data_IF_526434560216
#
_entry.id   IF_526434560216
#
_cell.length_a   1.000
_cell.length_b   1.000
_cell.length_c   1.000
_cell.angle_alpha   90.00
_cell.angle_beta   90.00
_cell.angle_gamma   90.00
#
_symmetry.space_group_name_H-M   'P 1'
#
loop_
_entity.id
_entity.type
_entity.pdbx_description
1 polymer ?
#
# COMPACT_ATOMS: atom_id res chain seq x y z
N UNK A 1 10.78 -15.50 -3.22
CA UNK A 1 10.32 -15.45 -2.22
C UNK A 1 9.89 -14.71 -2.02
N UNK A 2 8.66 -15.35 -0.97
CA UNK A 2 6.81 -14.30 -0.93
C UNK A 2 7.75 -13.15 -0.15
N UNK A 3 6.30 -11.62 -0.68
CA UNK A 3 6.96 -10.59 0.47
C UNK A 3 5.59 -9.95 1.35
N UNK A 4 5.45 -9.78 2.56
CA UNK A 4 4.27 -8.74 3.14
C UNK A 4 4.37 -7.80 2.05
N UNK A 5 3.54 -7.01 1.92
CA UNK A 5 3.26 -5.64 1.29
C UNK A 5 2.10 -5.17 2.36
N UNK A 6 2.28 -3.96 2.95
CA UNK A 6 1.29 -3.33 3.07
C UNK A 6 1.08 -1.52 2.67
N UNK A 7 0.10 -1.26 2.36
CA UNK A 7 -0.88 0.13 1.91
C UNK A 7 -1.04 0.31 2.70
N UNK A 8 -0.44 1.68 2.82
CA UNK A 8 -1.18 2.78 4.12
C UNK A 8 -1.68 3.66 2.92
N UNK A 9 -2.66 4.43 3.67
CA UNK A 9 -3.76 5.01 3.42
C UNK A 9 -4.27 6.44 4.35
N UNK A 10 -4.25 7.53 4.40
CA UNK A 10 -5.16 8.65 5.37
C UNK A 10 -6.28 7.61 5.93
N UNK A 11 -6.79 7.41 4.92
CA UNK A 11 -7.98 6.38 4.78
C UNK A 11 -8.16 5.51 5.47
N UNK A 12 -6.94 4.10 5.79
CA UNK A 12 -6.72 2.75 6.18
C UNK A 12 -5.53 2.09 5.99
N UNK A 13 -5.22 1.38 6.47
CA UNK A 13 -3.64 0.65 6.00
C UNK A 13 -4.72 -0.52 5.83
N UNK A 14 -3.56 -1.50 5.13
CA UNK A 14 -4.05 -3.13 4.77
C UNK A 14 -2.65 -3.91 4.67
N UNK A 15 -2.07 -4.73 5.17
CA UNK A 15 -1.35 -5.84 5.07
C UNK A 15 -1.91 -7.04 4.39
N UNK A 16 -0.94 -7.26 3.26
CA UNK A 16 -0.97 -8.33 2.37
C UNK A 16 -0.08 -9.34 2.50
N UNK A 17 -0.21 -10.62 2.96
CA UNK A 17 1.37 -11.21 3.68
C UNK A 17 1.34 -12.40 2.34
N UNK A 18 2.28 -12.89 2.16
CA UNK A 18 2.84 -13.86 1.34
C UNK A 18 2.84 -13.79 -0.25
N UNK A 19 3.09 -12.82 -0.56
CA UNK A 19 2.85 -11.85 -2.07
C UNK A 19 3.96 -12.56 -3.04
N UNK A 20 3.91 -13.53 -3.63
CA UNK A 20 4.55 -14.09 -4.72
C UNK A 20 5.15 -13.18 -5.32
N UNK A 21 6.47 -13.79 -5.83
CA UNK A 21 7.58 -13.31 -6.96
C UNK A 21 6.60 -12.88 -8.47
N UNK A 22 6.27 -11.31 -9.18
CA UNK A 22 5.35 -11.71 -10.18
C UNK A 22 4.22 -11.21 -9.90
N UNK A 23 3.39 -11.41 -8.66
CA UNK A 23 2.25 -11.09 -8.14
C UNK A 23 2.10 -9.90 -7.71
N UNK A 24 0.38 -9.64 -7.67
CA UNK A 24 0.63 -7.97 -7.42
C UNK A 24 -0.63 -8.22 -5.80
N UNK A 25 -0.15 -7.14 -4.79
CA UNK A 25 -1.27 -6.67 -3.70
C UNK A 25 -2.20 -5.48 -4.43
N UNK A 26 -3.46 -6.09 -4.30
CA UNK A 26 -4.59 -4.69 -4.21
C UNK A 26 -5.29 -4.67 -3.30
N UNK A 27 -5.47 -3.51 -2.85
CA UNK A 27 -6.65 -2.88 -1.64
C UNK A 27 -7.17 -1.64 -2.39
N UNK A 28 -8.52 -1.70 -2.38
CA UNK A 28 -9.36 -0.47 -2.10
C UNK A 28 -9.72 -0.02 -1.25
N UNK A 29 -9.56 1.30 -0.27
CA UNK A 29 -10.12 2.11 0.56
C UNK A 29 -11.09 2.48 0.35
N UNK A 30 -12.16 2.69 1.12
CA UNK A 30 -13.61 2.99 0.73
C UNK A 30 -13.60 4.43 1.92
N UNK A 31 -13.48 5.85 1.67
CA UNK A 31 -13.66 6.64 2.25
C UNK A 31 -14.72 7.21 3.05
N UNK A 32 -15.88 6.75 2.27
CA UNK A 32 -17.17 7.02 1.99
C UNK A 32 -17.52 8.45 2.72
N UNK A 33 -16.32 9.46 1.73
CA UNK A 33 -17.04 10.91 2.11
C UNK A 33 -17.38 11.58 0.13
N UNK A 34 -18.15 12.24 0.17
CA UNK A 34 -18.04 13.21 -1.49
C UNK A 34 -16.72 14.01 -1.98
N UNK A 35 -15.90 13.79 -1.21
CA UNK A 35 -14.30 14.64 -1.74
C UNK A 35 -13.32 13.85 -0.93
N UNK A 36 -12.28 13.43 -1.46
CA UNK A 36 -10.65 12.93 -1.62
C UNK A 36 -10.13 14.04 -1.59
N UNK A 37 -9.28 14.56 -0.36
CA UNK A 37 -8.03 15.84 -0.16
C UNK A 37 -6.70 15.40 -1.15
N UNK A 38 -6.05 15.87 -1.90
CA UNK A 38 -4.56 14.94 -2.16
C UNK A 38 -3.70 14.93 -1.38
N UNK A 39 -3.59 13.92 -1.52
CA UNK A 39 -2.35 13.14 -0.45
C UNK A 39 -1.29 12.16 -0.53
N UNK A 40 -1.15 11.43 0.38
CA UNK A 40 0.38 10.37 -0.22
C UNK A 40 -0.18 8.92 0.21
N UNK A 41 -0.24 7.40 -0.77
CA UNK A 41 -0.25 6.50 -0.02
C UNK A 41 1.22 5.92 -0.09
N UNK A 42 1.02 5.47 1.39
CA UNK A 42 2.89 4.63 1.66
C UNK A 42 2.47 2.95 1.26
N UNK A 43 3.54 2.69 0.54
CA UNK A 43 3.95 0.85 0.13
C UNK A 43 5.18 0.59 1.03
N UNK A 44 4.58 -0.06 1.41
CA UNK A 44 6.07 -0.82 2.38
C UNK A 44 5.74 -2.86 1.71
N UNK A 45 6.99 -2.63 1.03
CA UNK A 45 7.30 -4.43 1.19
C UNK A 45 8.42 -4.36 1.70
N UNK A 46 8.16 -5.96 2.71
CA UNK A 46 8.69 -6.60 3.73
C UNK A 46 9.07 -8.20 3.10
N UNK A 47 10.19 -8.51 3.22
CA UNK A 47 10.57 -9.68 2.74
C UNK A 47 11.97 -10.06 3.48
N UNK A 48 12.53 -11.57 3.83
CA UNK A 48 13.35 -12.08 4.54
C UNK A 48 14.27 -12.05 3.03
N UNK A 49 15.60 -11.57 3.00
CA UNK A 49 16.37 -12.01 1.64
C UNK A 49 17.45 -12.74 2.45
N UNK A 50 17.92 -13.95 1.61
CA UNK A 50 18.90 -14.31 2.33
C UNK A 50 19.62 -14.92 4.22
N UNK A 51 18.32 -14.64 4.96
CA UNK A 51 18.10 -14.42 6.09
C UNK A 51 18.00 -12.96 6.68
N UNK A 52 18.25 -11.67 5.99
CA UNK A 52 18.55 -10.71 6.29
C UNK A 52 17.05 -10.19 6.64
N UNK A 53 16.15 -9.57 7.27
CA UNK A 53 14.36 -8.96 6.57
C UNK A 53 15.13 -7.45 6.06
N UNK A 54 14.54 -7.52 4.86
CA UNK A 54 14.96 -6.31 3.85
C UNK A 54 13.63 -5.64 4.05
N UNK A 55 13.45 -4.39 4.04
CA UNK A 55 11.48 -3.46 4.07
C UNK A 55 12.46 -2.78 3.03
N UNK A 56 11.35 -2.55 2.46
CA UNK A 56 11.59 -0.83 1.31
C UNK A 56 10.16 -0.12 1.07
N UNK A 57 9.85 0.84 1.48
CA UNK A 57 8.85 2.03 1.53
C UNK A 57 9.17 3.10 -0.27
N UNK A 58 8.06 3.16 -0.53
CA UNK A 58 7.25 3.66 -1.76
C UNK A 58 6.25 4.82 -1.30
N UNK A 59 6.42 5.96 -1.67
CA UNK A 59 5.64 6.90 -1.28
C UNK A 59 5.33 6.99 -2.79
N UNK A 60 3.71 7.11 -2.92
CA UNK A 60 3.00 7.26 -3.94
C UNK A 60 1.77 8.68 -3.48
N UNK A 61 2.19 9.72 -4.75
CA UNK A 61 0.86 11.46 -3.98
C UNK A 61 -0.16 10.60 -4.75
N UNK A 62 -1.10 10.82 -4.36
CA UNK A 62 -2.36 11.01 -5.03
C UNK A 62 -3.33 12.18 -5.68
N UNK A 63 -3.94 12.62 -6.33
CA UNK A 63 -4.54 13.94 -6.57
C UNK A 63 -6.15 13.89 -6.01
N UNK A 64 -6.91 14.99 -5.65
CA UNK A 64 -7.83 15.72 -4.81
C UNK A 64 -8.96 14.81 -5.79
N UNK A 65 -9.76 14.13 -5.43
CA UNK A 65 -11.20 13.64 -6.30
C UNK A 65 -12.44 13.91 -5.31
N UNK A 66 -13.20 14.34 -5.93
CA UNK A 66 -14.69 14.80 -5.72
C UNK A 66 -15.67 13.49 -6.27
N UNK A 67 -16.38 12.83 -5.06
CA UNK A 67 -17.60 12.33 -5.60
C UNK A 67 -18.69 12.78 -5.45
N UNK A 68 -19.36 13.39 -6.74
CA UNK A 68 -20.63 13.73 -7.23
C UNK A 68 -21.87 13.39 -6.41
#
# INVERSE_FOLDING_TARGET
MPADVTLATPFGEKTVADVAPGKSAYQAFAVRATSVPAGTATVTGSAVLDGEPVTTEHEVAYDAATCG
#
